data_IF_981195048436
#
_entry.id   IF_981195048436
#
_cell.length_a   1.000
_cell.length_b   1.000
_cell.length_c   1.000
_cell.angle_alpha   90.00
_cell.angle_beta   90.00
_cell.angle_gamma   90.00
#
_symmetry.space_group_name_H-M   'P 1'
#
loop_
_entity.id
_entity.type
_entity.pdbx_description
1 polymer ?
#
# COMPACT_ATOMS: atom_id res chain seq x y z
N UNK A 1 -0.81 -8.64 -5.55
CA UNK A 1 -1.30 -7.50 -5.29
C UNK A 1 -1.87 -5.96 -6.30
N UNK A 2 -2.98 -5.00 -6.09
CA UNK A 2 -3.58 -4.15 -6.81
C UNK A 2 -2.58 -2.88 -6.63
N UNK A 3 -2.72 -1.76 -7.27
CA UNK A 3 -1.48 -0.76 -6.85
C UNK A 3 -3.29 0.37 -6.96
N UNK A 4 -3.06 1.11 -5.96
CA UNK A 4 -4.12 2.00 -5.54
C UNK A 4 -3.10 2.99 -4.80
N UNK A 5 -4.11 4.46 -5.29
CA UNK A 5 -3.47 5.77 -4.88
C UNK A 5 -4.18 6.46 -3.65
N UNK A 6 -3.60 6.82 -2.83
CA UNK A 6 -4.41 7.31 -1.11
C UNK A 6 -4.70 8.06 -1.39
N UNK A 7 -5.97 8.24 -1.44
CA UNK A 7 -6.97 9.84 -1.65
C UNK A 7 -6.58 10.80 -0.34
N UNK A 8 -7.05 10.25 0.62
CA UNK A 8 -7.35 11.05 1.75
C UNK A 8 -6.17 10.25 2.86
N UNK A 9 -5.66 10.42 3.83
CA UNK A 9 -4.44 10.11 4.73
C UNK A 9 -5.35 8.87 5.31
N UNK A 10 -4.48 7.82 5.39
CA UNK A 10 -5.47 6.43 6.09
C UNK A 10 -3.87 6.21 7.09
N UNK A 11 -4.53 5.12 8.22
CA UNK A 11 -3.94 4.78 9.02
C UNK A 11 -3.98 3.45 9.04
N UNK A 12 -3.35 1.96 8.69
CA UNK A 12 -3.02 0.60 8.80
C UNK A 12 -2.75 0.08 9.81
N UNK A 13 -3.35 -0.91 10.82
CA UNK A 13 -3.15 -1.33 11.77
C UNK A 13 -2.65 -2.85 11.64
N UNK A 14 -1.74 -3.10 12.62
CA UNK A 14 -1.50 -4.77 12.25
C UNK A 14 -2.12 -5.48 11.89
N UNK A 15 -1.72 -6.79 11.12
CA UNK A 15 -2.54 -7.42 10.56
C UNK A 15 -2.53 -7.34 8.74
N UNK A 16 -2.13 -5.60 8.41
CA UNK A 16 -2.86 -5.91 6.88
C UNK A 16 -1.21 -6.18 6.25
N UNK A 17 -1.53 -6.37 4.83
CA UNK A 17 -0.17 -6.78 4.07
C UNK A 17 -0.22 -5.65 2.94
N UNK A 18 0.83 -4.83 2.80
CA UNK A 18 1.10 -4.34 1.72
C UNK A 18 2.49 -4.10 0.84
N UNK A 19 2.34 -3.57 -0.41
CA UNK A 19 3.45 -3.41 -1.31
C UNK A 19 3.72 -2.40 -0.98
N UNK A 20 5.16 -1.62 -0.74
CA UNK A 20 5.58 -0.46 -1.04
C UNK A 20 7.12 -0.46 -1.21
N UNK A 21 7.31 0.59 -2.25
CA UNK A 21 8.77 0.99 -2.64
C UNK A 21 9.68 1.02 -1.58
N UNK A 22 10.79 1.06 -1.56
CA UNK A 22 11.78 0.69 -0.56
C UNK A 22 11.73 1.96 0.12
N UNK A 23 11.50 3.50 -0.38
CA UNK A 23 11.46 4.49 0.13
C UNK A 23 10.53 4.44 1.24
N UNK A 24 9.44 3.98 0.89
CA UNK A 24 8.14 4.12 1.47
C UNK A 24 8.31 3.13 3.34
N UNK A 25 8.84 2.06 2.42
CA UNK A 25 8.98 1.18 3.68
C UNK A 25 9.97 1.41 4.55
N UNK A 26 11.59 2.18 4.06
CA UNK A 26 12.22 2.65 5.05
C UNK A 26 11.95 3.91 5.86
N UNK A 27 10.71 4.17 5.93
CA UNK A 27 10.07 5.61 7.09
C UNK A 27 9.54 4.54 8.01
N UNK A 28 8.77 3.64 7.45
CA UNK A 28 8.01 2.58 8.54
C UNK A 28 8.61 1.34 8.60
N UNK A 29 9.73 0.99 8.75
CA UNK A 29 10.58 0.03 9.29
C UNK A 29 10.35 -0.87 10.41
N UNK A 30 10.50 0.49 11.41
CA UNK A 30 9.97 -0.39 12.99
C UNK A 30 8.28 -0.74 13.10
N UNK A 31 8.06 -0.25 11.75
CA UNK A 31 6.06 -1.17 12.50
C UNK A 31 6.13 -1.92 11.15
N UNK A 32 7.00 -2.62 10.53
CA UNK A 32 6.51 -3.25 9.10
C UNK A 32 7.63 -5.32 9.61
N UNK A 33 7.08 -6.03 8.82
CA UNK A 33 7.79 -7.37 8.81
C UNK A 33 7.88 -7.42 6.81
N UNK A 34 9.00 -7.61 6.78
CA UNK A 34 9.23 -7.94 5.55
C UNK A 34 8.67 -9.69 5.42
N UNK A 35 7.93 -9.39 3.68
CA UNK A 35 7.26 -11.13 3.29
C UNK A 35 8.07 -11.45 2.20
N UNK A 36 8.06 -10.76 1.30
CA UNK A 36 8.69 -11.11 0.38
C UNK A 36 9.43 -9.79 -0.57
N UNK A 37 9.41 -9.75 -1.83
CA UNK A 37 10.00 -9.04 -2.37
C UNK A 37 9.32 -7.57 -2.17
N UNK A 38 9.14 -6.54 -1.58
CA UNK A 38 8.36 -5.12 -1.87
C UNK A 38 7.28 -5.64 -1.04
N UNK A 39 6.81 -6.94 -0.56
CA UNK A 39 5.82 -7.19 0.41
C UNK A 39 6.12 -6.80 1.66
N UNK A 40 5.07 -6.30 2.75
CA UNK A 40 5.63 -6.11 4.44
C UNK A 40 4.09 -6.22 4.71
N UNK A 41 4.26 -6.60 6.23
CA UNK A 41 3.41 -7.49 7.26
C UNK A 41 3.04 -5.52 7.89
N UNK A 42 2.06 -5.17 8.28
CA UNK A 42 2.08 -3.98 9.46
C UNK A 42 2.20 -4.58 10.75
N UNK A 43 2.97 -4.66 11.39
CA UNK A 43 3.35 -4.93 12.90
C UNK A 43 2.78 -3.88 13.95
N UNK A 44 2.62 -2.68 13.51
CA UNK A 44 2.03 -1.80 14.66
C UNK A 44 0.98 -1.01 13.99
N UNK A 45 1.59 0.13 13.85
CA UNK A 45 0.45 1.20 13.10
C UNK A 45 1.61 2.03 11.89
N UNK A 46 0.65 2.24 10.89
CA UNK A 46 1.32 3.21 9.82
C UNK A 46 0.53 3.68 9.24
N UNK A 47 1.03 4.84 8.64
CA UNK A 47 0.11 5.79 8.32
C UNK A 47 0.64 6.04 6.22
N UNK A 48 -0.43 6.79 5.50
CA UNK A 48 0.29 7.19 4.52
C UNK A 48 -0.66 8.54 4.00
N UNK A 49 -0.04 9.21 3.48
CA UNK A 49 -0.44 10.51 3.01
C UNK A 49 -0.85 10.71 1.89
N UNK A 50 -2.08 11.64 1.19
CA UNK A 50 -2.76 11.49 0.11
C UNK A 50 -1.88 11.65 -0.90
N UNK A 51 -1.72 10.85 -1.97
CA UNK A 51 -1.13 11.26 -3.18
C UNK A 51 0.04 9.74 -3.23
N UNK A 52 0.43 9.08 -1.85
CA UNK A 52 1.06 7.88 -2.57
C UNK A 52 0.23 6.58 -2.94
N UNK A 53 1.49 6.18 -3.33
CA UNK A 53 0.57 4.77 -4.44
C UNK A 53 1.11 3.66 -3.33
N UNK A 54 0.44 2.44 -3.04
CA UNK A 54 0.92 1.32 -2.40
C UNK A 54 -0.11 0.09 -3.13
N UNK A 55 -0.06 -1.18 -2.85
CA UNK A 55 -0.11 -1.77 -3.52
C UNK A 55 -1.17 -2.62 -1.86
N UNK A 56 -1.56 -2.98 -2.88
CA UNK A 56 -2.81 -3.70 -1.45
C UNK A 56 -3.91 -4.73 -1.88
N UNK A 57 -4.24 -5.65 -1.30
CA UNK A 57 -5.69 -6.72 -1.73
C UNK A 57 -6.65 -6.16 -2.12
N UNK A 58 -7.01 -6.40 -3.16
CA UNK A 58 -8.46 -5.96 -3.54
C UNK A 58 -9.18 -6.77 -3.12
N UNK A 59 -8.86 -7.96 -2.25
CA UNK A 59 -9.81 -8.33 -1.22
C UNK A 59 -10.42 -7.69 -0.43
N UNK A 60 -9.98 -6.85 0.22
CA UNK A 60 -10.41 -5.90 1.34
C UNK A 60 -10.14 -4.46 1.10
N UNK A 61 -10.34 -4.23 -0.49
CA UNK A 61 -10.20 -2.60 -0.68
C UNK A 61 -11.66 -2.33 -0.26
N UNK A 62 -12.77 -3.13 0.33
CA UNK A 62 -13.77 -2.44 0.33
C UNK A 62 -14.04 -1.39 1.51
N UNK A 63 -13.05 -1.66 2.36
CA UNK A 63 -12.82 -0.99 4.10
C UNK A 63 -12.24 0.08 3.90
N UNK A 64 -11.42 0.19 2.66
CA UNK A 64 -10.78 1.68 2.33
C UNK A 64 -11.65 2.41 1.22
N UNK A 65 -12.67 2.06 0.85
CA UNK A 65 -13.85 2.39 -0.18
C UNK A 65 -13.42 4.03 -0.32
N UNK A 66 -13.28 4.95 -1.39
CA UNK A 66 -13.36 6.29 -1.07
C UNK A 66 -12.01 6.76 -0.55
N UNK A 67 -11.12 6.17 -0.04
CA UNK A 67 -9.94 6.21 0.46
C UNK A 67 -8.59 5.97 -0.42
N UNK A 68 -8.86 4.70 -0.97
CA UNK A 68 -7.65 4.61 -2.19
C UNK A 68 -8.10 4.10 -3.45
N UNK A 69 -8.09 4.52 -4.66
CA UNK A 69 -8.49 4.56 -6.21
C UNK A 69 -7.07 3.60 -6.75
N UNK A 70 -8.19 2.66 -7.25
CA UNK A 70 -7.54 1.44 -8.27
C UNK A 70 -6.60 2.86 -8.84
N UNK A 71 -5.13 1.81 -9.60
CA UNK A 71 -4.82 2.71 -10.31
C UNK A 71 -4.69 1.71 -11.59
N UNK A 72 -4.87 2.50 -13.24
CA UNK A 72 -4.58 1.29 -14.31
C UNK A 72 -3.32 1.09 -14.65
N UNK A 73 -2.71 -0.24 -13.62
CA UNK A 73 -1.69 -0.84 -14.07
C UNK A 73 -0.97 -1.00 -15.68
N UNK A 74 -2.21 -1.68 -16.42
CA UNK A 74 -1.85 -1.93 -17.73
C UNK A 74 -1.29 -0.41 -18.07
N UNK A 75 -1.69 0.43 -17.76
CA UNK A 75 -0.45 1.99 -18.68
C UNK A 75 0.75 1.67 -18.18
N UNK A 76 1.14 1.33 -17.18
CA UNK A 76 2.37 1.57 -16.72
C UNK A 76 3.15 0.65 -17.26
N UNK A 77 2.54 -0.48 -17.61
CA UNK A 77 2.98 -1.72 -18.24
C UNK A 77 3.20 -1.92 -19.70
N UNK A 78 2.50 -1.07 -19.84
CA UNK A 78 2.92 -1.06 -21.21
C UNK A 78 3.77 -0.75 -22.26
N UNK A 79 4.28 -0.20 -21.55
CA UNK A 79 5.08 0.52 -21.59
C UNK A 79 6.13 0.07 -22.24
N UNK A 80 6.24 -1.20 -22.04
CA UNK A 80 7.05 -2.08 -22.41
C UNK A 80 6.44 -2.12 -23.19
#
# INVERSE_FOLDING_TARGET
MNLYKVVKPIELKRGFVVELTKEQAILRLHSLKPLKKDKYEVKGEISFKAGEIIGFDPGKIKIFAGVLEPIKVEQAGKRK
#
